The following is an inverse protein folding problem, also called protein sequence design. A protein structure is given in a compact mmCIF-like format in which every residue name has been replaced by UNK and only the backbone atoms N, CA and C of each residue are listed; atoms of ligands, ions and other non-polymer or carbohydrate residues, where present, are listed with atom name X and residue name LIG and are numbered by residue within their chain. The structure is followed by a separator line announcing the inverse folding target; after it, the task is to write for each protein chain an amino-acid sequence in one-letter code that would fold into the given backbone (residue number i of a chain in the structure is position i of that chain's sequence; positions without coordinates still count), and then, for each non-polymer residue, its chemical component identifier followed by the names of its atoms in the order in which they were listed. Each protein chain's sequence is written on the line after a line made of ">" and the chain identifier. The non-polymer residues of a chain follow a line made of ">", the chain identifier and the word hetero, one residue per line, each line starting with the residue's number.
data_IF_031304220773
#
_entry.id   IF_031304220773
#
_cell.length_a   1.000
_cell.length_b   1.000
_cell.length_c   1.000
_cell.angle_alpha   90.00
_cell.angle_beta   90.00
_cell.angle_gamma   90.00
#
_symmetry.space_group_name_H-M   'P 1'
#
loop_
_entity.id
_entity.type
_entity.pdbx_description
1 polymer ?
#
# COMPACT_ATOMS: atom_id res chain seq x y z
N UNK A 1 14.34 -5.49 6.97
CA UNK A 1 14.29 -5.43 5.81
C UNK A 1 15.00 -5.98 5.07
N UNK A 2 14.73 -6.46 4.12
CA UNK A 2 15.64 -6.82 2.23
C UNK A 2 17.09 -5.80 2.48
N UNK A 3 16.76 -4.34 2.36
CA UNK A 3 18.19 -3.50 2.28
C UNK A 3 18.77 -4.21 3.58
N UNK A 4 18.75 -3.85 4.68
CA UNK A 4 19.26 -4.27 5.97
C UNK A 4 19.66 -5.71 5.90
N UNK A 5 19.66 -6.68 4.96
CA UNK A 5 20.07 -8.03 5.32
C UNK A 5 21.11 -7.78 3.60
N UNK A 6 21.77 -6.98 3.20
CA UNK A 6 22.50 -6.81 2.09
C UNK A 6 22.10 -7.30 0.55
N UNK A 7 20.57 -7.18 0.84
CA UNK A 7 20.10 -7.71 -0.75
C UNK A 7 20.34 -6.75 -1.96
N UNK A 8 20.91 -7.34 -2.59
CA UNK A 8 21.69 -7.20 -4.04
C UNK A 8 20.55 -6.61 -5.39
N UNK A 9 19.81 -7.89 -4.68
CA UNK A 9 18.63 -7.79 -5.85
C UNK A 9 17.45 -6.61 -5.50
N UNK A 10 16.77 -6.28 -6.79
CA UNK A 10 15.98 -4.93 -6.62
C UNK A 10 14.89 -5.14 -5.95
N UNK A 11 14.03 -4.52 -5.22
CA UNK A 11 13.04 -4.23 -4.74
C UNK A 11 12.03 -3.75 -4.85
N UNK A 12 11.18 -4.63 -5.15
CA UNK A 12 9.73 -4.07 -5.64
C UNK A 12 8.77 -3.59 -4.31
N UNK A 13 8.37 -2.47 -4.64
CA UNK A 13 6.93 -2.15 -3.93
C UNK A 13 5.67 -1.41 -4.72
N UNK A 14 4.80 -2.52 -4.11
CA UNK A 14 3.51 -2.33 -4.68
C UNK A 14 2.30 -1.81 -3.81
N UNK A 15 2.09 -0.78 -3.14
CA UNK A 15 0.88 -0.44 -2.13
C UNK A 15 -0.57 -0.06 -3.31
N UNK A 16 -1.65 -0.78 -2.18
CA UNK A 16 -2.83 -0.38 -2.93
C UNK A 16 -2.99 1.36 -2.61
N UNK A 17 -4.03 1.64 -3.12
CA UNK A 17 -4.49 2.90 -3.13
C UNK A 17 -5.39 3.04 -1.74
N UNK A 18 -4.72 3.61 -0.26
CA UNK A 18 -4.74 3.52 0.73
C UNK A 18 -5.45 2.64 1.64
N UNK A 19 -6.20 2.11 2.11
CA UNK A 19 -6.67 0.83 3.38
C UNK A 19 -7.66 0.57 2.52
N UNK A 20 -7.82 -0.57 2.24
CA UNK A 20 -8.78 -1.48 1.53
C UNK A 20 -10.27 -1.20 3.10
N UNK A 21 -11.50 -0.77 2.16
CA UNK A 21 -12.83 -0.41 3.27
C UNK A 21 -14.02 -1.10 2.58
N UNK A 22 -14.34 -2.04 3.38
CA UNK A 22 -15.56 -2.56 2.69
C UNK A 22 -16.86 -1.42 2.84
N UNK A 23 -17.65 -1.31 1.83
CA UNK A 23 -18.52 -0.67 1.95
C UNK A 23 -19.44 -1.45 0.82
N UNK A 24 -20.99 -1.52 1.40
CA UNK A 24 -21.97 -2.21 0.92
C UNK A 24 -21.54 -3.60 -0.09
N UNK A 25 -20.83 -4.17 0.60
CA UNK A 25 -20.32 -5.60 0.66
C UNK A 25 -19.13 -5.78 -0.90
N UNK A 26 -18.65 -4.32 -1.29
CA UNK A 26 -17.92 -4.24 -2.15
C UNK A 26 -16.32 -3.35 -1.59
N UNK A 27 -15.33 -3.84 -1.71
CA UNK A 27 -14.03 -3.30 -1.01
C UNK A 27 -14.12 -2.23 -1.89
N UNK A 28 -13.66 -0.60 -1.92
CA UNK A 28 -13.61 0.44 -2.25
C UNK A 28 -11.90 0.83 -1.58
N UNK A 29 -11.28 1.70 -2.43
CA UNK A 29 -10.22 2.52 -2.00
C UNK A 29 -9.99 3.70 -2.14
N UNK A 30 -9.87 4.87 -1.06
CA UNK A 30 -9.58 5.70 -0.91
C UNK A 30 -8.78 7.04 -0.35
N UNK A 31 -7.53 6.25 -1.30
CA UNK A 31 -6.14 6.46 -1.40
C UNK A 31 -6.22 7.55 -2.42
N UNK A 32 -5.81 8.85 -2.45
CA UNK A 32 -5.69 9.94 -3.49
C UNK A 32 -4.25 9.58 -4.23
N UNK A 33 -3.83 10.36 -5.28
CA UNK A 33 -2.76 10.35 -6.13
C UNK A 33 -1.70 10.98 -5.53
N UNK A 34 -2.32 12.22 -4.53
CA UNK A 34 -1.38 12.52 -3.49
C UNK A 34 -0.72 11.77 -2.49
N UNK A 35 -1.43 10.97 -1.81
CA UNK A 35 -1.00 9.95 -0.77
C UNK A 35 -0.44 9.04 -1.68
N UNK A 36 -0.51 8.00 -3.26
CA UNK A 36 0.07 7.78 -3.54
C UNK A 36 1.93 8.39 -4.06
N UNK A 37 1.74 9.43 -3.72
CA UNK A 37 3.14 10.19 -4.65
C UNK A 37 3.56 10.31 -3.07
N UNK A 38 3.34 10.53 -1.94
CA UNK A 38 4.06 10.47 -0.59
C UNK A 38 4.44 8.61 -0.22
N UNK A 39 3.71 7.82 -0.35
CA UNK A 39 3.91 6.47 -0.70
C UNK A 39 5.13 6.03 -1.72
N UNK A 40 5.20 6.47 -2.84
CA UNK A 40 6.53 6.41 -4.11
C UNK A 40 7.22 7.29 -3.32
N UNK A 41 7.42 8.00 -2.85
CA UNK A 41 8.94 8.85 -1.80
C UNK A 41 9.12 7.80 -0.77
N UNK A 42 8.56 7.56 0.51
CA UNK A 42 8.49 6.37 1.00
C UNK A 42 9.77 5.43 0.73
N UNK A 43 8.65 4.78 -0.20
CA UNK A 43 8.91 3.06 -0.48
C UNK A 43 10.05 3.74 -1.45
N UNK A 44 10.76 4.20 -1.92
CA UNK A 44 12.69 4.86 -2.45
C UNK A 44 13.00 4.92 -1.81
N UNK A 45 12.70 5.82 -0.50
CA UNK A 45 13.94 6.43 0.51
C UNK A 45 13.63 4.70 1.64
N UNK A 46 13.07 3.52 1.52
CA UNK A 46 13.46 2.54 2.09
C UNK A 46 14.31 1.60 0.82
N UNK A 47 14.11 2.04 0.37
CA UNK A 47 15.59 1.44 -1.19
C UNK A 47 14.80 0.73 -2.01
N UNK A 48 13.11 0.61 -1.99
CA UNK A 48 12.70 0.12 -3.29
C UNK A 48 13.29 1.16 -4.72
N UNK A 49 13.55 -0.38 -5.56
CA UNK A 49 13.70 0.52 -6.71
C UNK A 49 12.62 0.19 -7.79
N UNK A 50 12.27 -0.10 -7.82
CA UNK A 50 10.53 -0.45 -8.64
C UNK A 50 9.26 -0.35 -7.80
N UNK A 51 8.89 0.78 -8.30
CA UNK A 51 7.36 1.58 -7.30
C UNK A 51 6.39 1.52 -8.08
N UNK A 52 5.74 0.95 -7.68
CA UNK A 52 4.25 0.48 -8.55
C UNK A 52 2.70 0.77 -7.53
N UNK A 53 1.85 0.61 -8.17
CA UNK A 53 0.62 0.39 -7.70
C UNK A 53 -0.37 -1.25 -7.72
N UNK A 54 -0.96 -1.07 -6.25
CA UNK A 54 -1.72 -2.50 -6.53
C UNK A 54 -3.38 -2.00 -6.92
N UNK A 55 -4.37 -2.48 -5.85
CA UNK A 55 -5.88 -2.57 -5.81
C UNK A 55 -6.03 -1.09 -6.26
N UNK A 56 -7.05 -0.51 -6.47
CA UNK A 56 -7.81 0.73 -6.42
C UNK A 56 -6.44 2.16 -6.98
N UNK A 57 -5.05 1.83 -7.41
CA UNK A 57 -4.17 2.58 -8.32
C UNK A 57 -4.50 2.71 -9.73
N UNK A 58 -4.72 3.78 -10.05
CA UNK A 58 -5.32 4.18 -11.42
C UNK A 58 -4.24 5.24 -12.41
N UNK A 59 -4.66 5.81 -13.34
CA UNK A 59 -3.34 6.65 -13.92
C UNK A 59 -2.91 7.57 -13.63
N UNK A 60 -4.17 8.48 -12.68
CA UNK A 60 -3.66 9.83 -11.82
C UNK A 60 -2.74 9.48 -10.72
N UNK A 61 -2.60 8.54 -10.16
CA UNK A 61 -1.69 8.04 -9.09
C UNK A 61 -0.56 8.00 -9.59
N UNK A 62 -0.40 7.14 -10.36
CA UNK A 62 0.96 6.97 -11.55
C UNK A 62 1.31 8.18 -11.76
N UNK A 63 0.54 8.80 -12.45
CA UNK A 63 1.36 10.37 -12.59
C UNK A 63 1.82 11.24 -11.18
N UNK A 64 1.39 11.54 -10.37
CA UNK A 64 1.66 11.63 -9.45
C UNK A 64 2.89 11.32 -8.30
N UNK A 65 2.50 9.82 -8.66
CA UNK A 65 3.82 8.86 -8.29
C UNK A 65 4.94 9.40 -9.05
N UNK A 66 4.87 9.62 -10.37
CA UNK A 66 6.15 9.85 -11.28
C UNK A 66 6.38 11.25 -10.98
N UNK A 67 5.55 12.06 -10.76
CA UNK A 67 6.18 13.80 -10.51
C UNK A 67 6.71 13.64 -9.46
N UNK A 68 6.25 13.20 -8.25
CA UNK A 68 7.08 13.17 -6.85
C UNK A 68 8.61 12.45 -6.68
N UNK A 69 8.51 11.61 -7.69
CA UNK A 69 9.73 10.47 -7.98
C UNK A 69 10.90 11.32 -8.26
N UNK A 70 10.21 12.23 -9.37
CA UNK A 70 11.43 13.20 -10.24
C UNK A 70 11.34 14.35 -9.88
N UNK A 71 10.69 14.93 -9.06
CA UNK A 71 11.00 16.36 -8.31
C UNK A 71 11.19 16.28 -6.69
N UNK A 72 11.16 15.77 -6.00
CA UNK A 72 11.45 15.53 -4.19
C UNK A 72 12.74 14.91 -4.05
N UNK A 73 13.72 15.29 -3.79
CA UNK A 73 14.58 15.40 -3.50
C UNK A 73 14.98 13.78 -2.19
N UNK A 74 16.03 12.87 -2.47
CA UNK A 74 16.06 11.77 -1.74
C UNK A 74 16.14 12.00 -0.13
N UNK A 75 15.42 11.58 0.41
CA UNK A 75 15.43 11.56 1.95
C UNK A 75 16.32 10.05 2.41
N UNK A 76 16.65 10.31 3.93
CA UNK A 76 16.87 9.26 4.45
C UNK A 76 15.65 8.01 4.95
N UNK A 77 15.89 7.18 5.27
CA UNK A 77 15.37 5.87 5.65
C UNK A 77 14.61 6.58 6.53
N UNK A 78 13.08 6.42 6.77
CA UNK A 78 12.04 6.89 7.50
C UNK A 78 11.77 5.69 8.54
N UNK A 79 11.57 6.53 9.72
CA UNK A 79 11.23 5.16 10.66
C UNK A 79 9.74 4.95 10.12
N UNK A 80 9.33 3.60 11.14
CA UNK A 80 7.92 3.38 11.29
C UNK A 80 6.37 4.37 11.75
N UNK A 81 7.01 4.93 12.60
CA UNK A 81 5.98 6.19 13.32
C UNK A 81 6.17 7.16 11.90
N UNK A 82 7.13 7.58 11.20
CA UNK A 82 6.98 8.62 10.02
C UNK A 82 6.43 8.40 9.06
N UNK A 83 6.13 6.67 8.95
CA UNK A 83 5.19 6.12 7.30
C UNK A 83 3.68 6.52 8.23
N UNK A 84 3.88 5.79 9.83
CA UNK A 84 2.44 5.54 9.61
C UNK A 84 2.03 7.04 10.09
N UNK A 85 2.67 8.10 10.35
CA UNK A 85 1.71 9.51 9.93
C UNK A 85 1.58 10.14 9.05
N UNK A 86 2.21 9.61 7.79
CA UNK A 86 1.94 9.43 6.72
C UNK A 86 0.80 9.32 5.59
N UNK A 87 1.39 8.05 5.94
CA UNK A 87 0.29 7.06 4.90
C UNK A 87 -1.34 6.29 6.32
N UNK A 88 -1.25 6.56 7.21
CA UNK A 88 -2.48 6.17 7.81
C UNK A 88 -1.94 5.06 7.95
N UNK A 89 -2.56 4.43 8.77
CA UNK A 89 -2.31 2.68 9.07
C UNK A 89 -2.26 1.56 8.57
N UNK A 90 -1.41 0.99 8.71
CA UNK A 90 -1.61 -0.53 7.67
C UNK A 90 -2.29 -1.68 7.51
N UNK A 91 -3.70 -1.47 8.27
CA UNK A 91 -4.93 -2.14 8.17
C UNK A 91 -5.73 -1.53 8.60
N UNK A 92 -7.29 -1.80 8.15
CA UNK A 92 -8.59 -1.49 8.43
C UNK A 92 -8.45 -1.80 10.08
N UNK A 93 -9.34 -0.71 10.79
CA UNK A 93 -9.63 -1.26 11.98
C UNK A 93 -10.19 -2.39 12.03
N UNK A 94 -11.08 -2.69 10.97
CA UNK A 94 -11.92 -3.73 11.30
C UNK A 94 -12.22 -4.72 9.67
N UNK A 95 -11.78 -6.11 9.50
CA UNK A 95 -12.00 -6.75 8.24
C UNK A 95 -12.88 -6.93 7.42
N UNK A 96 -14.10 -6.23 7.83
CA UNK A 96 -15.64 -6.34 7.70
C UNK A 96 -16.19 -7.85 7.54
N UNK A 97 -14.95 -8.73 8.20
CA UNK A 97 -15.67 -9.83 8.30
C UNK A 97 -16.65 -10.35 9.98
N UNK A 98 -16.78 -9.21 10.66
CA UNK A 98 -17.57 -9.44 11.82
C UNK A 98 -19.24 -9.68 11.49
N UNK A 99 -19.83 -10.26 12.80
CA UNK A 99 -21.01 -10.48 12.15
C UNK A 99 -22.43 -9.46 12.00
N UNK A 100 -22.19 -8.56 11.72
CA UNK A 100 -22.73 -7.14 11.68
C UNK A 100 -22.73 -6.82 9.91
N UNK A 101 -22.79 -7.80 9.72
CA UNK A 101 -23.58 -8.15 7.73
C UNK A 101 -24.37 -9.18 7.14
N UNK A 102 -25.62 -8.92 7.32
CA UNK A 102 -26.28 -9.68 6.12
C UNK A 102 -25.65 -10.28 5.04
N UNK A 103 -24.61 -10.32 4.63
CA UNK A 103 -24.11 -11.16 3.84
C UNK A 103 -23.03 -12.20 4.03
N UNK A 104 -23.37 -13.27 3.05
CA UNK A 104 -22.99 -14.39 3.10
C UNK A 104 -21.53 -14.32 3.83
N UNK A 105 -21.01 -15.37 4.53
CA UNK A 105 -20.12 -15.41 4.89
C UNK A 105 -19.26 -16.31 4.15
N UNK A 106 -17.90 -15.61 3.59
CA UNK A 106 -17.02 -15.94 2.40
C UNK A 106 -15.95 -17.05 3.06
N UNK A 107 -16.79 -18.40 2.58
CA UNK A 107 -15.73 -19.74 3.26
C UNK A 107 -14.21 -19.44 2.34
N UNK A 108 -13.48 -19.70 3.48
CA UNK A 108 -12.25 -19.61 2.85
C UNK A 108 -12.25 -21.57 2.75
N UNK A 109 -11.81 -21.68 1.09
CA UNK A 109 -11.66 -22.81 0.82
C UNK A 109 -10.22 -23.04 0.82
N UNK A 110 -9.19 -23.80 2.49
CA UNK A 110 -8.05 -23.87 2.70
C UNK A 110 -7.70 -25.19 1.72
N UNK A 111 -6.87 -24.50 0.52
CA UNK A 111 -6.17 -25.26 -0.44
C UNK A 111 -4.94 -26.39 0.76
N UNK A 112 -5.94 -27.55 0.83
CA UNK A 112 -4.63 -28.15 1.67
C UNK A 112 -3.61 -28.73 0.06
N UNK A 113 -2.56 -28.22 1.01
CA UNK A 113 -1.16 -28.90 0.41
C UNK A 113 -1.61 -30.70 -0.01
N UNK A 114 -1.31 -30.71 -1.50
CA UNK A 114 -0.85 -32.42 -2.06
C UNK A 114 0.66 -32.02 -2.74
#
# INVERSE_FOLDING_TARGET
>A
GFVAQGSERPIIAKGNAGIPKYVDGHIHYDGTPDLMADYAVLARDCGATIIGGCCGTTPEHLVKMREALETRTKGPRPTLDQITAALGGFSSASDGTGDQSDAPARQRRGRRRG
#
